data_IF_512411840518
#
_entry.id   IF_512411840518
#
_cell.length_a   1.000
_cell.length_b   1.000
_cell.length_c   1.000
_cell.angle_alpha   90.00
_cell.angle_beta   90.00
_cell.angle_gamma   90.00
#
_symmetry.space_group_name_H-M   'P 1'
#
loop_
_entity.id
_entity.type
_entity.pdbx_description
1 polymer ?
#
# COMPACT_ATOMS: atom_id res chain seq x y z
N UNK A 1 1.13 -9.46 5.21
CA UNK A 1 -0.34 -9.08 6.07
C UNK A 1 -1.33 -10.28 5.25
N UNK A 2 -1.20 -10.76 3.88
CA UNK A 2 -1.94 -11.99 3.70
C UNK A 2 -1.85 -13.41 4.86
N UNK A 3 -0.73 -13.15 5.20
CA UNK A 3 -0.57 -14.83 6.05
C UNK A 3 -1.14 -14.22 7.51
N UNK A 4 -1.84 -12.96 8.31
CA UNK A 4 -2.27 -12.80 9.25
C UNK A 4 -3.61 -12.76 9.25
N UNK A 5 -4.01 -12.90 7.89
CA UNK A 5 -5.65 -12.70 8.16
C UNK A 5 -5.97 -14.60 7.24
N UNK A 6 -4.96 -15.43 7.43
CA UNK A 6 -4.95 -16.78 6.85
C UNK A 6 -5.38 -17.25 5.71
N UNK A 7 -4.68 -16.00 4.68
CA UNK A 7 -4.64 -16.07 2.96
C UNK A 7 -3.75 -16.60 2.98
N UNK A 8 -3.16 -18.06 2.56
CA UNK A 8 -1.97 -18.15 1.42
C UNK A 8 -2.30 -18.58 0.16
N UNK A 9 -1.80 -17.53 -0.78
CA UNK A 9 -1.79 -17.99 -2.16
C UNK A 9 -0.67 -17.86 -2.86
N UNK A 10 -0.10 -18.37 -3.41
CA UNK A 10 1.36 -17.50 -4.56
C UNK A 10 1.50 -16.61 -5.31
N UNK A 11 -0.33 -16.48 -6.20
CA UNK A 11 -0.31 -15.53 -6.63
C UNK A 11 -0.03 -14.04 -6.49
N UNK A 12 -0.56 -14.16 -4.90
CA UNK A 12 -0.48 -12.52 -4.35
C UNK A 12 0.47 -11.68 -4.04
N UNK A 13 1.94 -12.24 -3.92
CA UNK A 13 3.00 -11.21 -4.68
C UNK A 13 2.99 -11.16 -5.84
N UNK A 14 2.81 -11.80 -6.71
CA UNK A 14 2.85 -12.09 -7.90
C UNK A 14 2.45 -10.71 -8.79
N UNK A 15 0.95 -10.47 -8.35
CA UNK A 15 0.09 -9.99 -9.14
C UNK A 15 0.54 -8.58 -8.26
N UNK A 16 1.00 -8.08 -7.39
CA UNK A 16 1.33 -6.99 -6.56
C UNK A 16 2.64 -6.16 -6.86
N UNK A 17 3.36 -7.17 -8.04
CA UNK A 17 4.76 -7.02 -8.35
C UNK A 17 4.83 -5.64 -9.09
N UNK A 18 3.92 -5.22 -9.28
CA UNK A 18 3.93 -4.03 -11.03
C UNK A 18 3.95 -2.87 -9.74
N UNK A 19 2.96 -2.78 -8.44
CA UNK A 19 2.81 -1.83 -7.98
C UNK A 19 4.35 -1.31 -7.27
N UNK A 20 5.45 -1.90 -7.02
CA UNK A 20 6.47 -1.15 -6.58
C UNK A 20 7.27 0.14 -7.44
N UNK A 21 7.46 0.62 -6.23
CA UNK A 21 8.26 2.02 -7.12
C UNK A 21 6.85 3.06 -7.28
N UNK A 22 5.60 3.13 -6.79
CA UNK A 22 4.76 3.97 -7.35
C UNK A 22 4.22 3.83 -8.38
N UNK A 23 3.43 2.70 -8.39
CA UNK A 23 2.47 2.33 -10.09
C UNK A 23 3.74 1.89 -10.93
N UNK A 24 4.30 0.89 -10.98
CA UNK A 24 5.57 0.16 -11.96
C UNK A 24 7.07 1.67 -12.15
N UNK A 25 7.38 2.53 -10.63
CA UNK A 25 8.18 2.99 -10.65
C UNK A 25 8.12 4.83 -11.24
N UNK A 26 6.91 4.29 -11.64
CA UNK A 26 6.60 6.09 -11.44
C UNK A 26 6.45 7.39 -11.06
N UNK A 27 6.38 7.06 -9.56
CA UNK A 27 6.05 7.67 -8.11
C UNK A 27 4.98 8.25 -8.26
N UNK A 28 4.00 7.32 -8.46
CA UNK A 28 2.54 7.64 -8.36
C UNK A 28 1.84 6.85 -6.94
N UNK A 29 1.29 6.44 -6.56
CA UNK A 29 0.61 5.99 -5.20
C UNK A 29 1.60 4.99 -4.67
N UNK A 30 2.21 5.39 -3.37
CA UNK A 30 2.92 4.57 -2.51
C UNK A 30 2.33 2.93 -2.50
N UNK A 31 3.19 1.78 -2.73
CA UNK A 31 2.74 0.33 -3.19
C UNK A 31 2.62 0.11 -1.50
N UNK A 32 3.08 0.21 -0.75
CA UNK A 32 2.20 0.37 0.94
C UNK A 32 1.14 0.54 0.90
N UNK A 33 0.63 1.72 0.46
CA UNK A 33 -0.86 2.60 0.41
C UNK A 33 -2.08 1.05 -0.65
N UNK A 34 -1.43 0.78 -1.82
CA UNK A 34 -2.06 0.06 -2.41
C UNK A 34 -1.96 -1.63 -2.00
N UNK A 35 -0.80 -1.96 -1.13
CA UNK A 35 -0.82 -3.29 -0.32
C UNK A 35 -2.04 -3.34 0.61
N UNK A 36 -2.04 -2.18 1.07
CA UNK A 36 -2.77 -2.17 2.53
C UNK A 36 -4.53 -2.04 2.17
N UNK A 37 -4.48 -1.66 0.98
CA UNK A 37 -6.03 -1.74 0.48
C UNK A 37 -6.08 -2.81 -0.31
N UNK A 38 -5.12 -3.76 -0.64
CA UNK A 38 -5.31 -5.12 -0.98
C UNK A 38 -6.14 -6.04 0.19
N UNK A 39 -5.20 -5.50 1.40
CA UNK A 39 -5.36 -6.64 2.26
C UNK A 39 -7.15 -6.18 2.72
N UNK A 40 -7.35 -4.93 2.69
CA UNK A 40 -8.80 -4.85 3.07
C UNK A 40 -9.61 -5.83 2.11
N UNK A 41 -9.17 -5.60 0.89
CA UNK A 41 -9.67 -6.44 -0.07
C UNK A 41 -10.16 -7.74 0.11
N UNK A 42 -9.37 -8.47 0.66
CA UNK A 42 -8.92 -10.04 0.98
C UNK A 42 -10.25 -10.45 1.82
N UNK A 43 -10.55 -9.33 2.86
CA UNK A 43 -11.82 -9.81 3.83
C UNK A 43 -12.43 -9.33 3.56
N UNK A 44 -13.16 -7.99 3.13
CA UNK A 44 -14.06 -7.02 2.80
C UNK A 44 -14.39 -6.55 1.20
N UNK A 45 -13.34 -7.02 0.33
CA UNK A 45 -13.83 -7.26 -0.84
C UNK A 45 -15.21 -8.52 -1.10
N UNK A 46 -15.71 -7.81 -2.75
CA UNK A 46 -16.68 -8.79 -3.16
C UNK A 46 -16.12 -10.05 -4.36
N UNK A 47 -16.92 -10.76 -4.17
CA UNK A 47 -16.21 -11.65 -5.15
C UNK A 47 -17.45 -11.53 -6.82
N UNK A 48 -18.77 -10.67 -6.87
CA UNK A 48 -19.28 -10.91 -7.81
C UNK A 48 -19.83 -9.42 -8.08
N UNK A 49 -19.63 -8.62 -9.28
CA UNK A 49 -20.01 -7.25 -9.67
C UNK A 49 -21.45 -7.25 -8.96
N UNK A 50 -22.72 -7.84 -8.62
CA UNK A 50 -23.63 -7.62 -7.91
C UNK A 50 -23.95 -7.71 -6.20
N UNK A 51 -22.29 -7.55 -5.82
CA UNK A 51 -22.44 -7.84 -4.28
C UNK A 51 -22.05 -5.78 -4.05
N UNK A 52 -22.29 -5.28 -2.46
CA UNK A 52 -22.27 -4.38 -2.34
C UNK A 52 -20.53 -4.09 -1.96
N UNK A 53 -19.97 -3.26 -2.30
CA UNK A 53 -18.51 -2.76 -2.10
C UNK A 53 -18.87 -1.54 -1.79
N UNK A 54 -19.51 -0.71 -1.11
CA UNK A 54 -19.64 0.77 -0.06
C UNK A 54 -18.93 0.11 0.89
N UNK A 55 -18.97 -1.00 1.67
CA UNK A 55 -18.10 -1.71 3.09
C UNK A 55 -16.56 -1.57 2.60
N UNK A 56 -16.44 -2.00 2.15
CA UNK A 56 -14.93 -2.33 1.32
C UNK A 56 -14.08 -0.74 1.15
N UNK A 57 -15.63 0.49 0.36
CA UNK A 57 -15.11 1.71 0.09
C UNK A 57 -15.00 2.58 1.38
N UNK A 58 -15.81 2.26 2.38
CA UNK A 58 -15.52 2.74 3.55
C UNK A 58 -14.17 3.00 4.08
N UNK A 59 -13.88 1.43 4.32
CA UNK A 59 -12.49 1.10 4.81
C UNK A 59 -11.49 1.34 4.12
N UNK A 60 -11.89 1.75 3.03
CA UNK A 60 -10.25 1.98 1.96
C UNK A 60 -10.11 3.75 2.40
N UNK A 61 -11.48 4.45 2.59
CA UNK A 61 -11.49 5.54 2.58
C UNK A 61 -10.76 5.94 4.04
N UNK A 62 -11.26 5.30 4.71
CA UNK A 62 -10.37 5.58 6.37
C UNK A 62 -8.98 5.34 6.30
N UNK A 63 -8.78 4.15 5.45
CA UNK A 63 -7.02 3.92 5.27
C UNK A 63 -6.42 4.58 4.94
N UNK A 64 -6.91 5.36 4.23
CA UNK A 64 -5.87 6.70 3.51
C UNK A 64 -6.09 7.86 3.90
N UNK A 65 -7.27 7.84 4.71
CA UNK A 65 -7.04 9.31 5.35
C UNK A 65 -5.93 9.15 6.96
N UNK A 66 -5.81 7.65 7.52
CA UNK A 66 -4.99 7.55 8.47
C UNK A 66 -3.23 7.44 8.15
N UNK A 67 -3.85 6.95 6.77
CA UNK A 67 -1.82 7.37 6.09
C UNK A 67 -1.43 8.26 5.91
N UNK A 68 -2.29 9.19 5.40
CA UNK A 68 -2.05 10.60 5.41
C UNK A 68 -1.59 11.54 6.37
N UNK A 69 -2.54 10.85 7.38
CA UNK A 69 -2.66 11.95 8.58
C UNK A 69 -0.79 11.09 9.66
N UNK A 70 -0.23 10.33 8.94
CA UNK A 70 0.67 9.60 9.67
C UNK A 70 2.00 10.28 8.48
N UNK A 71 1.62 9.97 7.53
CA UNK A 71 2.81 9.89 6.66
C UNK A 71 3.18 11.37 5.57
N UNK A 72 1.96 11.76 5.70
CA UNK A 72 1.55 13.14 5.02
C UNK A 72 1.50 13.39 3.44
N UNK A 73 1.62 11.99 2.81
CA UNK A 73 1.02 11.87 1.91
C UNK A 73 0.80 10.38 1.24
N UNK A 74 0.29 10.58 0.33
CA UNK A 74 0.44 8.94 -0.54
C UNK A 74 1.21 8.82 -1.53
N UNK A 75 1.38 9.33 -2.05
CA UNK A 75 2.41 9.43 -3.41
C UNK A 75 3.85 9.20 -2.86
N UNK A 76 4.80 8.20 -4.00
CA UNK A 76 5.46 7.96 -3.27
C UNK A 76 6.57 8.65 -3.66
N UNK A 77 6.53 9.38 -5.22
CA UNK A 77 7.66 10.51 -5.07
C UNK A 77 7.15 11.94 -4.22
N UNK A 78 6.41 12.16 -3.87
CA UNK A 78 6.30 13.00 -2.53
C UNK A 78 6.81 12.49 -1.63
N UNK A 79 6.47 11.13 -0.99
CA UNK A 79 6.89 10.71 0.51
C UNK A 79 8.75 10.49 0.33
N UNK A 80 9.20 10.11 -1.20
CA UNK A 80 10.84 9.65 -1.33
C UNK A 80 11.61 11.05 -1.85
N UNK A 81 10.65 11.85 -2.68
CA UNK A 81 11.20 13.05 -3.39
C UNK A 81 12.27 12.43 -4.75
N UNK A 82 12.03 10.71 -5.13
CA UNK A 82 12.67 10.19 -5.76
C UNK A 82 11.90 10.57 -7.00
N UNK A 83 12.93 10.78 -8.41
CA UNK A 83 12.34 10.31 -9.64
C UNK A 83 12.85 8.76 -10.27
N UNK A 84 12.26 7.96 -9.55
CA UNK A 84 12.44 6.60 -10.42
C UNK A 84 12.26 5.87 -11.69
N UNK A 85 11.55 7.05 -12.56
CA UNK A 85 11.86 6.76 -14.14
C UNK A 85 12.79 6.79 -14.58
N UNK A 86 14.25 7.13 -13.80
CA UNK A 86 15.52 7.49 -14.58
C UNK A 86 16.15 6.43 -13.96
N UNK A 87 17.25 6.11 -14.56
CA UNK A 87 18.13 5.01 -13.63
C UNK A 87 19.25 5.69 -12.77
N UNK A 88 19.44 7.32 -12.78
CA UNK A 88 20.13 7.79 -12.12
C UNK A 88 19.11 8.29 -10.59
N UNK A 89 17.83 8.53 -10.73
CA UNK A 89 17.25 8.78 -9.96
C UNK A 89 16.98 6.83 -9.03
N UNK A 90 16.86 5.65 -9.82
CA UNK A 90 16.61 5.15 -9.03
C UNK A 90 18.26 4.78 -8.72
N UNK A 91 19.29 4.91 -9.14
CA UNK A 91 20.56 4.77 -8.22
C UNK A 91 20.60 5.49 -7.30
N UNK A 92 19.82 6.66 -7.21
CA UNK A 92 20.56 7.96 -5.91
C UNK A 92 19.42 7.85 -5.11
N UNK A 93 18.25 7.01 -5.24
CA UNK A 93 17.34 6.18 -4.29
C UNK A 93 18.05 5.47 -3.57
N UNK A 94 18.25 4.26 -4.33
CA UNK A 94 18.95 2.82 -3.65
C UNK A 94 20.54 3.33 -2.84
N UNK A 95 21.24 4.70 -3.08
CA UNK A 95 22.68 5.42 -2.31
C UNK A 95 21.59 5.98 -1.21
N UNK A 96 20.66 6.25 -0.98
CA UNK A 96 20.09 7.63 -0.28
C UNK A 96 19.43 6.16 1.26
N UNK A 97 19.23 7.23 1.96
CA UNK A 97 18.38 6.60 3.33
C UNK A 97 17.04 6.39 3.11
N UNK A 98 16.32 6.32 2.03
CA UNK A 98 14.66 6.82 1.62
C UNK A 98 14.28 4.96 1.51
N UNK A 99 15.12 4.55 1.48
CA UNK A 99 14.70 2.86 1.44
C UNK A 99 14.29 2.52 3.01
N UNK A 100 14.64 2.71 3.38
CA UNK A 100 14.61 2.29 5.07
C UNK A 100 13.72 3.44 5.82
N UNK A 101 14.07 4.79 5.97
CA UNK A 101 13.48 6.05 6.87
C UNK A 101 12.00 5.95 5.99
N UNK A 102 11.70 5.86 4.72
CA UNK A 102 10.67 6.11 4.28
C UNK A 102 9.84 4.67 3.74
N UNK A 103 10.55 4.25 3.10
CA UNK A 103 9.48 3.09 2.04
C UNK A 103 9.23 1.86 3.45
N UNK A 104 10.27 1.77 3.94
CA UNK A 104 10.10 0.78 5.18
C UNK A 104 9.43 1.28 6.40
N UNK A 105 9.28 2.27 6.82
CA UNK A 105 8.55 3.00 7.57
C UNK A 105 6.65 2.90 7.20
N UNK A 106 6.54 3.36 5.52
CA UNK A 106 5.60 3.52 5.20
C UNK A 106 4.92 2.00 4.99
N UNK A 107 5.83 0.89 4.90
CA UNK A 107 5.04 -0.30 4.64
C UNK A 107 4.68 -0.96 6.11
N UNK A 108 5.10 -0.43 7.24
CA UNK A 108 4.72 -0.84 8.72
C UNK A 108 3.59 0.38 8.72
N UNK A 109 3.64 1.38 8.25
CA UNK A 109 2.55 2.34 9.16
C UNK A 109 1.15 1.50 8.23
N UNK A 110 0.84 1.65 6.93
CA UNK A 110 -0.03 0.61 6.01
C UNK A 110 -0.34 -0.28 6.89
N UNK A 111 0.59 -1.56 7.57
CA UNK A 111 0.42 -2.49 8.47
C UNK A 111 -0.51 -2.26 9.05
N UNK A 112 0.42 -1.93 10.51
CA UNK A 112 -0.50 -1.62 11.23
C UNK A 112 -2.34 -0.86 10.64
N UNK A 113 -2.11 -0.09 10.27
CA UNK A 113 -3.44 0.87 9.94
C UNK A 113 -4.59 -0.31 9.39
N UNK A 114 -3.98 -1.22 8.29
CA UNK A 114 -4.62 -2.37 7.76
C UNK A 114 -5.10 -3.17 8.87
N UNK A 115 -4.18 -3.40 9.91
CA UNK A 115 -4.68 -4.55 10.79
C UNK A 115 -5.59 -3.87 11.82
N UNK A 116 -5.58 -2.89 12.40
CA UNK A 116 -6.35 -2.00 12.84
C UNK A 116 -7.79 -1.71 12.56
N UNK A 117 -7.94 -1.40 11.57
CA UNK A 117 -8.79 -1.23 10.69
C UNK A 117 -9.51 -2.49 10.32
N UNK A 118 -9.23 -3.48 10.34
CA UNK A 118 -9.50 -5.15 10.28
C UNK A 118 -10.46 -5.19 11.56
N UNK A 119 -9.53 -5.04 12.59
CA UNK A 119 -10.30 -5.61 14.15
C UNK A 119 -11.33 -5.04 14.43
N UNK A 120 -11.09 -3.73 13.69
CA UNK A 120 -12.11 -2.59 13.95
C UNK A 120 -13.93 -3.16 13.30
N UNK A 121 -13.33 -3.74 12.08
CA UNK A 121 -14.58 -3.95 11.07
C UNK A 121 -14.99 -5.21 11.90
N UNK A 122 -14.56 -6.23 13.29
CA UNK A 122 -15.17 -7.31 13.34
C UNK A 122 -16.12 -7.07 14.14
#
# INVERSE_FOLDING_TARGET
MSQELGVKNEIIPRIASAFGGGMGGTGAVCGAVVGGLMAIGLEHGRDFESEDRLGAWGLAQEFRRRFEAEMGNIGCRELTGADLTTEEGRKAYRSSDKPIYVCLRAGGVAYQIALDLLKEAE
#
